data_IF_251689677142
#
_entry.id   IF_251689677142
#
_cell.length_a   1.000
_cell.length_b   1.000
_cell.length_c   1.000
_cell.angle_alpha   90.00
_cell.angle_beta   90.00
_cell.angle_gamma   90.00
#
_symmetry.space_group_name_H-M   'P 1'
#
loop_
_entity.id
_entity.type
_entity.pdbx_description
1 polymer ?
#
# COMPACT_ATOMS: atom_id res chain seq x y z
N UNK A 1 -12.25 -12.24 -37.32
CA UNK A 1 -11.12 -13.13 -37.97
C UNK A 1 -10.33 -12.95 -36.55
N UNK A 2 -9.63 -12.36 -36.37
CA UNK A 2 -8.86 -11.88 -34.80
C UNK A 2 -9.01 -12.88 -33.74
N UNK A 3 -10.07 -13.67 -33.13
CA UNK A 3 -10.71 -14.23 -32.07
C UNK A 3 -9.96 -16.06 -32.53
N UNK A 4 -10.15 -16.26 -33.94
CA UNK A 4 -9.66 -17.48 -34.14
C UNK A 4 -8.53 -17.67 -34.24
N UNK A 5 -7.73 -16.49 -34.65
CA UNK A 5 -6.27 -16.42 -34.35
C UNK A 5 -5.47 -16.49 -32.99
N UNK A 6 -6.33 -15.55 -32.04
CA UNK A 6 -5.67 -15.64 -30.71
C UNK A 6 -5.93 -17.16 -30.20
N UNK A 7 -7.08 -17.20 -30.33
CA UNK A 7 -6.84 -18.97 -29.94
C UNK A 7 -6.36 -20.44 -30.50
N UNK A 8 -5.96 -20.14 -32.10
CA UNK A 8 -4.90 -20.58 -32.51
C UNK A 8 -3.63 -20.73 -31.74
N UNK A 9 -2.77 -19.20 -31.58
CA UNK A 9 -2.00 -19.07 -31.00
C UNK A 9 -1.62 -19.63 -29.32
N UNK A 10 -3.39 -19.40 -28.79
CA UNK A 10 -3.00 -19.96 -27.33
C UNK A 10 -2.99 -21.63 -27.21
N UNK A 11 -3.35 -21.81 -28.59
CA UNK A 11 -3.78 -23.76 -28.64
C UNK A 11 -2.13 -23.97 -29.50
N UNK A 12 -1.51 -23.02 -29.96
CA UNK A 12 -0.57 -23.50 -30.54
C UNK A 12 0.87 -23.25 -29.08
N UNK A 13 0.64 -22.39 -28.55
CA UNK A 13 1.42 -22.60 -27.12
C UNK A 13 0.98 -23.40 -26.14
N UNK A 14 -0.40 -24.09 -26.28
CA UNK A 14 -0.36 -25.40 -25.53
C UNK A 14 -0.34 -26.35 -26.36
N UNK A 15 -0.02 -26.34 -27.59
CA UNK A 15 0.88 -28.03 -28.12
C UNK A 15 1.95 -27.98 -28.76
N UNK A 16 3.03 -26.51 -28.57
CA UNK A 16 4.16 -26.61 -29.12
C UNK A 16 5.61 -26.47 -27.62
N UNK A 17 5.04 -26.86 -26.34
CA UNK A 17 6.59 -27.15 -25.59
C UNK A 17 5.55 -27.99 -24.35
N UNK A 18 6.35 -29.22 -25.25
CA UNK A 18 5.91 -30.72 -24.48
C UNK A 18 6.29 -30.11 -23.17
N UNK A 19 5.86 -30.86 -21.98
CA UNK A 19 5.53 -30.85 -20.65
C UNK A 19 7.57 -31.01 -20.37
N UNK A 20 8.17 -31.69 -20.84
CA UNK A 20 9.64 -31.15 -20.50
C UNK A 20 10.32 -30.34 -20.80
N UNK A 21 9.91 -29.79 -22.26
CA UNK A 21 10.59 -28.43 -22.59
C UNK A 21 9.63 -27.13 -21.35
N UNK A 22 8.35 -27.45 -21.24
CA UNK A 22 7.18 -26.29 -20.07
C UNK A 22 8.39 -26.53 -18.70
N UNK A 23 9.16 -27.99 -17.74
CA UNK A 23 9.65 -28.05 -17.15
C UNK A 23 11.22 -27.44 -17.30
N UNK A 24 11.88 -27.58 -18.63
CA UNK A 24 13.05 -27.16 -18.41
C UNK A 24 13.31 -25.57 -18.13
N UNK A 25 11.91 -24.76 -18.71
CA UNK A 25 12.11 -23.55 -18.80
C UNK A 25 11.86 -22.99 -16.91
N UNK A 26 11.21 -23.69 -16.58
CA UNK A 26 10.81 -23.16 -14.96
C UNK A 26 11.73 -24.26 -14.16
N UNK A 27 12.67 -25.14 -14.23
CA UNK A 27 14.18 -25.04 -13.88
C UNK A 27 15.08 -23.73 -14.22
N UNK A 28 14.98 -23.27 -15.33
CA UNK A 28 16.16 -22.36 -15.42
C UNK A 28 15.57 -21.00 -14.89
N UNK A 29 14.07 -20.45 -14.85
CA UNK A 29 13.39 -19.44 -14.22
C UNK A 29 13.67 -19.44 -12.85
N UNK A 30 13.85 -20.69 -12.50
CA UNK A 30 14.09 -21.16 -10.90
C UNK A 30 16.40 -20.97 -10.81
N UNK A 31 16.99 -21.47 -11.41
CA UNK A 31 18.43 -21.23 -11.82
C UNK A 31 18.32 -19.28 -11.51
N UNK A 32 17.57 -18.58 -12.34
CA UNK A 32 17.96 -17.49 -12.68
C UNK A 32 16.94 -16.91 -11.07
N UNK A 33 16.67 -17.16 -10.59
CA UNK A 33 15.95 -16.47 -9.21
C UNK A 33 14.51 -16.46 -9.25
N UNK A 34 14.13 -16.19 -10.48
CA UNK A 34 12.54 -16.17 -10.48
C UNK A 34 11.30 -17.26 -9.62
N UNK A 35 11.67 -17.34 -8.67
CA UNK A 35 10.87 -18.48 -8.35
C UNK A 35 9.32 -18.65 -8.60
N UNK A 36 8.97 -17.15 -8.40
CA UNK A 36 7.84 -17.01 -8.85
C UNK A 36 7.10 -17.28 -10.27
N UNK A 37 7.40 -17.28 -11.11
CA UNK A 37 7.66 -17.99 -12.47
C UNK A 37 7.85 -19.25 -12.68
N UNK A 38 8.65 -20.01 -11.97
CA UNK A 38 9.00 -21.40 -11.83
C UNK A 38 7.82 -21.88 -11.01
N UNK A 39 7.45 -21.49 -10.03
CA UNK A 39 6.09 -21.94 -9.36
C UNK A 39 5.28 -22.05 -9.68
N UNK A 40 5.18 -21.39 -10.58
CA UNK A 40 3.62 -20.98 -11.77
C UNK A 40 3.23 -22.29 -12.99
N UNK A 41 4.35 -22.65 -13.41
CA UNK A 41 5.12 -23.37 -14.48
C UNK A 41 4.93 -25.16 -13.99
N UNK A 42 5.33 -24.98 -12.72
CA UNK A 42 5.45 -25.92 -11.80
C UNK A 42 4.23 -26.51 -11.32
N UNK A 43 3.38 -25.74 -10.91
CA UNK A 43 2.07 -25.81 -10.38
C UNK A 43 1.32 -25.70 -11.63
N UNK A 44 1.18 -25.15 -12.71
CA UNK A 44 0.15 -26.20 -14.10
C UNK A 44 0.81 -26.99 -14.65
N UNK A 45 1.91 -27.46 -14.80
CA UNK A 45 2.28 -28.95 -14.65
C UNK A 45 2.10 -30.06 -14.04
N UNK A 46 2.05 -30.06 -12.86
CA UNK A 46 2.07 -30.57 -11.62
C UNK A 46 0.28 -31.42 -11.45
N UNK A 47 -0.58 -30.15 -11.78
CA UNK A 47 -2.10 -30.12 -12.36
C UNK A 47 -2.59 -30.76 -13.51
N UNK A 48 -1.73 -31.23 -14.43
CA UNK A 48 -2.56 -31.68 -16.25
C UNK A 48 -3.24 -33.14 -15.24
N UNK A 49 -4.04 -33.08 -16.72
CA UNK A 49 -5.05 -34.10 -16.39
C UNK A 49 -4.49 -35.31 -16.74
N UNK A 50 -2.99 -35.39 -17.67
CA UNK A 50 -2.04 -36.27 -18.52
C UNK A 50 -0.96 -36.90 -17.10
N UNK A 51 -1.12 -37.35 -16.51
CA UNK A 51 0.23 -37.85 -15.37
C UNK A 51 1.74 -38.25 -16.89
N UNK A 52 2.42 -37.68 -16.52
CA UNK A 52 3.75 -37.98 -17.23
C UNK A 52 5.32 -37.68 -16.20
N UNK A 53 6.19 -38.34 -16.55
CA UNK A 53 7.22 -38.27 -15.78
C UNK A 53 7.54 -36.62 -15.43
N UNK A 54 7.60 -35.61 -16.49
CA UNK A 54 7.48 -34.37 -16.05
C UNK A 54 6.28 -33.47 -15.09
N UNK A 55 5.39 -34.48 -14.67
CA UNK A 55 4.20 -34.27 -13.65
C UNK A 55 4.90 -34.06 -12.58
N UNK A 56 5.83 -35.30 -12.36
CA UNK A 56 6.12 -35.93 -11.24
C UNK A 56 7.32 -35.15 -10.64
N UNK A 57 7.89 -34.44 -11.74
CA UNK A 57 9.57 -33.81 -11.31
C UNK A 57 8.85 -32.47 -10.98
N UNK A 58 7.71 -32.26 -11.39
CA UNK A 58 6.89 -30.45 -11.09
C UNK A 58 6.37 -30.61 -9.98
N UNK A 59 6.24 -31.91 -9.24
CA UNK A 59 5.80 -32.17 -7.60
C UNK A 59 6.52 -32.05 -7.19
N UNK A 60 8.02 -32.71 -7.25
CA UNK A 60 9.20 -33.03 -6.87
C UNK A 60 9.91 -31.31 -6.44
N UNK A 61 9.97 -30.74 -7.54
CA UNK A 61 10.37 -29.58 -7.19
C UNK A 61 9.79 -28.11 -6.33
N UNK A 62 8.61 -28.56 -6.79
CA UNK A 62 7.51 -27.96 -5.70
C UNK A 62 7.52 -28.11 -4.11
N UNK A 63 7.88 -29.50 -3.88
CA UNK A 63 8.17 -29.83 -2.77
C UNK A 63 9.42 -29.27 -2.33
N UNK A 64 10.15 -29.33 -2.87
CA UNK A 64 11.71 -28.78 -2.80
C UNK A 64 11.66 -27.24 -2.65
N UNK A 65 10.95 -26.18 -3.44
CA UNK A 65 10.44 -25.61 -2.88
C UNK A 65 9.95 -24.80 -1.85
N UNK A 66 8.67 -25.61 -1.74
CA UNK A 66 8.30 -25.56 -0.30
C UNK A 66 9.24 -25.75 1.06
N UNK A 67 10.20 -26.78 0.96
CA UNK A 67 11.24 -26.73 2.19
C UNK A 67 12.10 -25.48 1.97
N UNK A 68 12.48 -25.02 0.76
CA UNK A 68 13.45 -24.22 0.29
C UNK A 68 12.56 -22.63 1.49
N UNK A 69 11.76 -22.39 0.68
CA UNK A 69 10.83 -21.31 1.08
C UNK A 69 10.49 -21.21 2.81
N UNK A 70 10.04 -22.28 3.50
CA UNK A 70 9.81 -22.64 4.76
C UNK A 70 11.27 -22.38 5.65
N UNK A 71 12.89 -22.66 5.46
CA UNK A 71 13.86 -22.66 5.96
C UNK A 71 14.05 -20.93 6.25
N UNK A 72 13.64 -20.36 4.87
CA UNK A 72 13.99 -19.11 4.49
C UNK A 72 12.94 -18.11 5.58
N UNK A 73 11.67 -18.91 5.64
CA UNK A 73 10.58 -18.35 6.77
C UNK A 73 11.17 -18.24 7.51
N UNK A 74 11.27 -19.43 8.52
CA UNK A 74 12.02 -19.73 10.08
C UNK A 74 13.11 -18.67 10.04
N UNK A 75 14.23 -19.07 9.41
CA UNK A 75 15.44 -17.73 9.20
C UNK A 75 14.99 -16.22 9.75
N UNK A 76 14.05 -15.88 8.85
CA UNK A 76 13.64 -14.25 8.60
C UNK A 76 12.60 -14.28 10.15
N UNK A 77 12.04 -15.34 10.53
CA UNK A 77 10.88 -15.06 12.20
C UNK A 77 11.99 -15.29 12.91
N UNK A 78 13.13 -16.18 13.64
CA UNK A 78 14.48 -15.81 14.07
C UNK A 78 14.71 -14.92 14.23
N UNK A 79 15.32 -14.28 12.90
CA UNK A 79 15.63 -12.69 13.10
C UNK A 79 14.94 -11.79 13.68
N UNK A 80 14.19 -12.00 12.79
CA UNK A 80 13.48 -10.79 13.52
C UNK A 80 12.59 -11.01 14.71
N UNK A 81 12.36 -12.07 15.52
CA UNK A 81 12.07 -12.93 16.65
C UNK A 81 12.73 -11.69 17.96
N UNK A 82 14.17 -11.67 17.24
CA UNK A 82 15.14 -11.36 18.25
C UNK A 82 15.28 -9.33 17.85
N UNK A 83 14.62 -9.07 16.72
CA UNK A 83 13.91 -7.28 17.30
C UNK A 83 12.84 -7.33 18.00
N UNK A 84 11.51 -7.95 18.26
CA UNK A 84 10.44 -8.18 18.93
C UNK A 84 11.00 -8.28 20.23
N UNK A 85 11.85 -8.72 20.62
CA UNK A 85 12.66 -9.36 22.07
C UNK A 85 13.14 -8.16 23.16
N UNK A 86 14.21 -7.38 22.48
CA UNK A 86 15.09 -6.64 22.71
C UNK A 86 13.79 -5.46 23.36
N UNK A 87 14.03 -5.41 24.78
CA UNK A 87 13.46 -3.73 25.39
C UNK A 87 14.49 -3.16 24.99
N UNK A 88 14.01 -1.66 25.03
CA UNK A 88 14.17 -0.18 24.44
C UNK A 88 15.44 0.41 25.53
N UNK A 89 15.20 -0.72 26.26
CA UNK A 89 17.10 0.12 27.01
C UNK A 89 18.31 -0.32 27.10
N UNK A 90 18.50 -0.83 25.70
CA UNK A 90 19.66 -1.05 24.91
C UNK A 90 19.94 -0.38 23.80
N UNK A 91 18.56 -0.06 22.84
CA UNK A 91 18.77 0.41 21.59
C UNK A 91 17.78 1.32 21.58
N UNK A 92 18.49 2.51 20.59
CA UNK A 92 17.58 3.58 20.66
C UNK A 92 15.89 3.02 19.80
N UNK A 93 15.26 4.15 20.17
CA UNK A 93 14.00 3.45 19.57
C UNK A 93 13.94 3.77 17.78
N UNK A 94 14.59 4.79 17.57
CA UNK A 94 15.13 4.78 15.83
C UNK A 94 15.54 3.37 15.07
N UNK A 95 16.42 2.83 15.91
CA UNK A 95 17.30 1.91 15.37
C UNK A 95 16.38 1.06 15.74
N UNK A 96 15.62 0.36 16.67
CA UNK A 96 14.81 -0.59 16.75
C UNK A 96 13.83 -0.56 15.68
N UNK A 97 13.15 0.51 15.26
CA UNK A 97 12.50 0.90 14.08
C UNK A 97 12.60 0.14 12.53
N UNK A 98 14.08 0.80 12.27
CA UNK A 98 14.89 0.58 11.00
C UNK A 98 14.71 -0.70 10.85
N UNK A 99 15.28 -1.27 12.13
CA UNK A 99 15.42 -3.18 12.42
C UNK A 99 14.07 -3.63 11.45
N UNK A 100 12.89 -2.81 12.48
CA UNK A 100 11.72 -3.79 12.49
C UNK A 100 11.61 -3.52 10.66
N UNK A 101 11.31 -1.81 10.38
CA UNK A 101 10.87 -1.73 9.23
C UNK A 101 12.11 -2.48 7.77
N UNK A 102 13.32 -3.14 7.84
CA UNK A 102 14.21 -4.60 7.29
C UNK A 102 13.66 -5.35 7.05
N UNK A 103 13.33 -5.83 8.81
CA UNK A 103 12.17 -7.18 9.16
C UNK A 103 11.24 -7.29 7.49
N UNK A 104 10.06 -6.37 8.00
CA UNK A 104 8.60 -5.89 7.21
C UNK A 104 9.36 -6.17 5.62
N UNK A 105 10.46 -5.27 5.25
CA UNK A 105 10.57 -5.42 3.33
C UNK A 105 11.06 -7.24 3.20
N UNK A 106 11.64 -7.49 3.95
CA UNK A 106 12.15 -9.10 3.66
C UNK A 106 11.01 -10.04 3.34
N UNK A 107 10.13 -9.90 4.69
CA UNK A 107 8.80 -10.55 4.57
C UNK A 107 8.00 -9.96 3.63
N UNK A 108 7.85 -8.87 2.83
CA UNK A 108 7.39 -8.53 1.62
C UNK A 108 8.11 -8.95 0.31
N UNK A 109 9.20 -8.80 0.37
CA UNK A 109 9.79 -9.98 -0.62
C UNK A 109 10.13 -11.28 -0.55
N UNK A 110 9.61 -12.33 0.11
CA UNK A 110 9.77 -13.58 0.67
C UNK A 110 7.97 -13.39 0.54
N UNK A 111 7.54 -12.94 0.66
CA UNK A 111 5.57 -13.34 0.43
C UNK A 111 5.50 -13.26 -1.24
N UNK A 112 6.55 -11.88 -2.00
CA UNK A 112 6.14 -11.67 -3.08
C UNK A 112 7.02 -13.06 -3.89
N UNK A 113 8.45 -13.56 -3.98
CA UNK A 113 8.89 -14.91 -4.32
C UNK A 113 8.26 -16.11 -4.17
N UNK A 114 7.55 -16.55 -2.89
CA UNK A 114 7.27 -17.31 -2.69
C UNK A 114 5.46 -17.98 -2.90
N UNK A 115 4.69 -16.40 -3.31
CA UNK A 115 3.16 -16.48 -3.53
C UNK A 115 2.47 -17.74 -4.11
N UNK A 116 2.90 -18.05 -4.99
CA UNK A 116 2.78 -19.15 -5.88
C UNK A 116 2.88 -20.60 -5.76
N UNK A 117 4.13 -20.85 -4.71
CA UNK A 117 4.51 -21.99 -4.15
C UNK A 117 3.26 -22.57 -3.38
N UNK A 118 2.13 -23.94 -3.37
CA UNK A 118 0.56 -23.53 -2.36
C UNK A 118 0.82 -23.91 -1.10
N UNK A 119 1.98 -24.47 -0.29
CA UNK A 119 1.49 -24.42 0.78
C UNK A 119 2.36 -23.31 1.57
N UNK A 120 3.88 -23.36 0.99
CA UNK A 120 4.71 -22.21 1.82
C UNK A 120 4.29 -20.97 1.42
N UNK A 121 3.71 -20.65 0.44
CA UNK A 121 2.91 -19.33 -0.10
C UNK A 121 1.74 -18.95 1.68
N UNK A 122 1.01 -19.75 1.70
CA UNK A 122 -0.21 -19.46 2.20
C UNK A 122 0.51 -19.32 3.31
N UNK A 123 1.07 -19.60 4.12
CA UNK A 123 2.26 -19.65 5.14
C UNK A 123 3.01 -18.76 5.70
N UNK A 124 3.68 -18.23 4.64
CA UNK A 124 4.35 -17.00 4.55
C UNK A 124 3.38 -16.26 4.46
N UNK A 125 2.27 -15.63 4.21
CA UNK A 125 1.03 -14.80 3.82
C UNK A 125 0.30 -14.72 5.45
N UNK A 126 0.71 -15.85 6.08
CA UNK A 126 -0.14 -16.16 7.34
C UNK A 126 0.90 -15.55 8.44
N UNK A 127 2.13 -15.96 8.54
CA UNK A 127 3.04 -15.51 9.17
C UNK A 127 3.39 -14.23 8.93
N UNK A 128 3.12 -13.46 7.96
CA UNK A 128 3.98 -12.04 7.53
C UNK A 128 1.75 -11.44 8.11
N UNK A 129 0.79 -11.60 7.83
CA UNK A 129 -0.52 -11.47 8.70
C UNK A 129 -0.72 -11.13 9.86
N UNK A 130 0.48 -12.25 11.05
CA UNK A 130 0.31 -12.23 11.98
C UNK A 130 1.50 -11.05 12.68
N UNK A 131 2.55 -11.28 12.42
CA UNK A 131 3.46 -9.67 12.39
C UNK A 131 2.53 -8.76 12.15
N UNK A 132 2.04 -8.48 11.28
CA UNK A 132 1.49 -6.99 10.85
C UNK A 132 0.27 -6.67 12.31
N UNK A 133 -0.01 -7.35 12.50
CA UNK A 133 -0.84 -7.32 14.03
C UNK A 133 0.19 -6.93 15.37
N UNK A 134 1.20 -7.33 15.28
CA UNK A 134 2.13 -6.69 16.05
C UNK A 134 2.18 -5.12 16.16
N UNK A 135 1.88 -4.69 17.74
CA UNK A 135 1.70 -2.60 17.38
C UNK A 135 3.42 -2.42 17.29
N UNK A 136 4.25 -2.50 17.52
CA UNK A 136 5.64 -2.51 17.51
C UNK A 136 6.02 -2.87 15.38
N UNK A 137 5.22 -3.56 15.08
CA UNK A 137 5.83 -3.64 13.57
C UNK A 137 4.29 -2.90 13.11
N UNK A 138 3.51 -2.66 13.58
CA UNK A 138 2.69 -1.48 13.11
C UNK A 138 3.07 -0.12 12.95
N UNK A 139 3.60 0.10 13.80
CA UNK A 139 4.60 0.87 14.40
C UNK A 139 5.91 1.50 13.22
N UNK A 140 6.25 0.56 13.05
CA UNK A 140 7.40 0.36 12.30
C UNK A 140 6.95 0.48 10.63
N UNK A 141 6.17 0.19 10.35
CA UNK A 141 5.56 0.24 8.87
C UNK A 141 4.73 2.00 8.46
N UNK A 142 4.23 2.14 9.90
CA UNK A 142 3.56 3.47 9.50
C UNK A 142 4.27 4.85 9.98
N UNK A 143 5.49 4.22 10.52
CA UNK A 143 6.51 5.91 10.77
C UNK A 143 6.91 6.71 9.67
N UNK A 144 7.56 5.95 8.70
CA UNK A 144 7.40 6.70 7.31
C UNK A 144 6.95 7.95 7.03
N UNK A 145 5.68 7.31 6.65
CA UNK A 145 4.54 8.27 6.47
C UNK A 145 4.22 9.19 7.55
N UNK A 146 4.01 9.03 8.79
CA UNK A 146 3.92 9.61 9.99
C UNK A 146 5.17 10.83 10.23
N UNK A 147 6.10 10.34 10.09
CA UNK A 147 7.67 11.37 10.25
C UNK A 147 7.16 12.33 9.17
N UNK A 148 6.80 12.07 7.90
CA UNK A 148 6.84 12.88 6.58
C UNK A 148 5.31 13.89 6.97
N UNK A 149 4.28 13.34 7.46
CA UNK A 149 2.92 14.35 7.84
C UNK A 149 3.64 15.51 9.51
N UNK A 150 4.76 14.12 10.08
CA UNK A 150 5.21 15.29 11.21
C UNK A 150 5.65 16.30 11.25
N UNK A 151 6.83 15.86 10.00
CA UNK A 151 7.79 17.15 9.61
C UNK A 151 7.01 18.56 8.81
N UNK A 152 6.24 17.58 7.84
CA UNK A 152 4.96 18.86 7.00
C UNK A 152 4.81 19.41 8.01
N UNK A 153 3.57 19.06 9.22
CA UNK A 153 3.24 19.83 9.85
C UNK A 153 4.08 20.72 10.11
N UNK A 154 4.92 20.93 10.94
CA UNK A 154 6.37 21.39 11.51
C UNK A 154 6.82 22.97 10.86
N UNK A 155 6.70 22.38 9.62
CA UNK A 155 7.28 23.13 8.87
C UNK A 155 6.23 24.90 8.19
N UNK A 156 5.37 23.75 8.34
CA UNK A 156 3.24 24.81 8.37
C UNK A 156 3.26 25.57 9.33
N UNK A 157 4.07 25.04 10.31
CA UNK A 157 4.10 25.95 11.87
C UNK A 157 5.20 26.99 11.45
N UNK A 158 6.31 27.24 10.88
CA UNK A 158 7.08 27.77 11.09
C UNK A 158 6.88 28.51 9.81
N UNK A 159 6.21 28.20 9.16
CA UNK A 159 5.22 29.15 7.57
C UNK A 159 4.22 30.15 8.16
N UNK A 160 3.82 30.13 9.72
CA UNK A 160 2.60 30.72 9.75
C UNK A 160 1.42 30.34 9.03
N UNK A 161 1.17 29.12 8.84
CA UNK A 161 -0.14 28.01 8.23
C UNK A 161 -0.36 26.96 9.32
N UNK A 162 -0.59 27.75 10.30
CA UNK A 162 -1.13 26.85 11.47
C UNK A 162 -2.46 26.12 11.47
N UNK A 163 -3.31 27.08 10.90
CA UNK A 163 -4.45 25.98 10.55
C UNK A 163 -4.10 24.54 9.33
N UNK A 164 -3.19 25.14 8.47
CA UNK A 164 -2.91 24.20 8.10
C UNK A 164 -2.31 22.46 8.27
N UNK A 165 -1.03 23.58 9.18
CA UNK A 165 -0.78 22.42 10.24
C UNK A 165 -1.72 21.14 11.17
N UNK A 166 -2.58 21.94 11.68
CA UNK A 166 -3.86 21.41 12.25
C UNK A 166 -3.99 19.95 11.83
N UNK A 167 -4.59 20.40 10.24
CA UNK A 167 -5.41 19.41 9.61
C UNK A 167 -4.05 18.43 8.97
N UNK A 168 -3.09 18.34 8.32
CA UNK A 168 -1.50 17.70 8.65
C UNK A 168 -1.58 16.72 9.97
N UNK A 169 -1.79 17.35 10.91
CA UNK A 169 -1.32 16.60 12.22
C UNK A 169 -2.80 15.54 12.75
N UNK A 170 -3.90 16.00 11.98
CA UNK A 170 -5.27 15.09 12.41
C UNK A 170 -5.18 13.80 10.87
N UNK A 171 -4.31 14.43 10.34
CA UNK A 171 -4.07 13.01 9.36
C UNK A 171 -3.17 12.35 9.57
N UNK A 172 -2.17 12.77 10.35
CA UNK A 172 -1.10 11.87 10.99
C UNK A 172 -1.79 10.86 12.23
N UNK A 173 -2.32 11.28 12.68
CA UNK A 173 -3.48 10.31 13.90
C UNK A 173 -3.71 8.89 13.29
N UNK A 174 -4.03 9.05 11.80
CA UNK A 174 -3.95 7.67 10.80
C UNK A 174 -2.83 6.75 10.85
N UNK A 175 -1.83 7.42 11.11
CA UNK A 175 -0.59 6.48 11.65
C UNK A 175 -0.45 5.92 12.53
N UNK A 176 -1.28 6.23 13.81
CA UNK A 176 -1.08 5.61 15.18
C UNK A 176 -0.76 3.64 15.03
N UNK A 177 -0.27 3.14 15.72
CA UNK A 177 0.78 3.84 16.78
C UNK A 177 2.28 4.17 16.26
N UNK A 178 2.50 4.62 15.15
CA UNK A 178 4.08 5.53 14.97
C UNK A 178 4.28 6.32 15.79
N UNK A 179 5.69 6.72 16.33
CA UNK A 179 5.96 7.33 16.85
C UNK A 179 5.72 9.01 16.68
N UNK A 180 6.01 9.01 15.36
CA UNK A 180 6.26 10.50 14.95
C UNK A 180 4.28 10.61 14.87
N UNK A 181 3.61 9.93 14.74
CA UNK A 181 1.94 10.09 14.69
C UNK A 181 1.25 10.50 16.14
N UNK A 182 1.95 9.39 17.48
CA UNK A 182 2.47 10.17 19.00
C UNK A 182 2.63 11.77 19.54
N UNK A 183 3.85 11.95 18.67
CA UNK A 183 4.43 13.29 18.48
C UNK A 183 2.77 14.67 18.15
N UNK A 184 2.64 14.13 16.67
CA UNK A 184 1.37 14.92 16.13
C UNK A 184 -0.04 14.96 17.07
N UNK A 185 -0.11 14.12 17.48
CA UNK A 185 -1.14 13.45 18.62
C UNK A 185 -1.22 14.95 19.70
N UNK A 186 -0.03 14.80 20.60
CA UNK A 186 0.32 15.56 21.32
C UNK A 186 0.16 16.98 21.42
N UNK A 187 1.20 17.49 19.67
CA UNK A 187 1.11 19.06 19.26
C UNK A 187 -0.70 19.16 18.93
N UNK A 188 -1.60 18.02 18.29
CA UNK A 188 -2.71 18.69 17.83
C UNK A 188 -3.42 18.63 19.17
N UNK A 189 -3.43 18.21 20.25
CA UNK A 189 -4.26 18.26 21.25
C UNK A 189 -3.75 19.62 22.09
N UNK A 190 -2.58 20.44 21.54
CA UNK A 190 -1.99 21.67 22.45
C UNK A 190 -3.18 22.77 21.42
N UNK A 191 -2.85 22.58 20.19
CA UNK A 191 -3.66 23.21 19.20
C UNK A 191 -5.46 23.03 19.58
N UNK A 192 -5.63 22.19 19.77
CA UNK A 192 -7.53 22.00 19.84
C UNK A 192 -7.54 22.85 21.18
N UNK A 193 -6.87 23.07 22.37
CA UNK A 193 -6.89 23.62 23.28
C UNK A 193 -7.47 24.98 23.21
N UNK A 194 -6.64 25.94 21.75
CA UNK A 194 -7.67 26.64 21.55
C UNK A 194 -8.42 27.20 20.87
N UNK A 195 -9.94 27.43 20.79
CA UNK A 195 -10.98 27.94 20.25
C UNK A 195 -10.61 28.09 18.86
N UNK A 196 -9.68 29.34 19.25
CA UNK A 196 -9.14 29.80 17.55
C UNK A 196 -9.05 29.19 16.54
N UNK A 197 -7.79 28.04 17.00
CA UNK A 197 -7.69 27.40 15.95
C UNK A 197 -8.33 26.16 15.35
N UNK A 198 -9.12 25.71 16.05
CA UNK A 198 -9.76 24.70 16.00
C UNK A 198 -10.75 25.65 15.19
N UNK A 199 -11.45 26.73 15.05
CA UNK A 199 -12.34 27.54 13.89
C UNK A 199 -11.67 27.79 12.82
N UNK A 200 -10.39 28.08 12.69
CA UNK A 200 -9.48 28.25 11.71
C UNK A 200 -9.32 27.27 10.85
N UNK A 201 -8.95 25.98 11.44
CA UNK A 201 -8.63 24.88 10.94
C UNK A 201 -9.99 24.67 10.58
N UNK A 202 -11.05 24.24 10.64
CA UNK A 202 -12.09 24.32 10.60
C UNK A 202 -12.88 24.95 9.14
N UNK A 203 -12.50 26.19 9.07
CA UNK A 203 -12.77 27.41 7.79
C UNK A 203 -11.56 27.17 6.65
N UNK A 204 -10.18 26.55 7.38
CA UNK A 204 -9.44 26.30 6.08
C UNK A 204 -9.68 24.40 5.33
N UNK A 205 -10.11 23.64 6.28
CA UNK A 205 -10.69 22.76 5.49
C UNK A 205 -12.20 22.86 4.83
N UNK A 206 -12.86 23.82 4.85
CA UNK A 206 -14.00 24.55 4.13
C UNK A 206 -13.79 24.60 3.10
N UNK A 207 -12.45 25.45 3.22
CA UNK A 207 -11.70 25.66 1.58
C UNK A 207 -11.26 25.21 1.01
N UNK A 208 -10.08 24.26 1.51
CA UNK A 208 -9.43 23.56 0.50
C UNK A 208 -10.93 22.20 0.02
N UNK A 209 -11.92 22.14 0.62
CA UNK A 209 -13.13 21.38 -0.07
C UNK A 209 -12.99 22.02 -1.08
N UNK A 210 -13.65 23.24 -1.09
CA UNK A 210 -14.54 24.35 -1.64
C UNK A 210 -13.56 24.16 -3.58
N UNK A 211 -12.36 24.23 -2.82
CA UNK A 211 -11.16 24.57 -3.82
C UNK A 211 -10.87 23.48 -4.76
N UNK A 212 -11.43 22.25 -3.94
CA UNK A 212 -10.86 20.85 -4.64
C UNK A 212 -12.18 20.23 -5.47
N UNK A 213 -13.58 20.59 -4.77
CA UNK A 213 -14.36 20.49 -5.68
C UNK A 213 -14.88 21.42 -7.03
N UNK A 214 -14.18 22.63 -6.81
CA UNK A 214 -14.35 23.10 -8.25
C UNK A 214 -13.69 22.96 -9.04
N UNK A 215 -12.27 22.40 -9.10
CA UNK A 215 -11.19 21.88 -10.05
C UNK A 215 -12.00 20.79 -10.52
N UNK A 216 -12.64 19.86 -9.55
CA UNK A 216 -13.55 18.50 -10.10
C UNK A 216 -14.89 18.83 -10.43
N UNK A 217 -15.77 20.14 -10.35
CA UNK A 217 -16.92 20.54 -11.39
C UNK A 217 -16.46 21.47 -12.69
N UNK A 218 -15.43 21.72 -13.03
CA UNK A 218 -14.83 22.00 -14.21
C UNK A 218 -14.15 21.28 -15.02
N UNK A 219 -13.66 19.74 -14.19
CA UNK A 219 -13.58 18.71 -15.14
C UNK A 219 -14.74 18.06 -15.68
N UNK A 220 -15.73 18.38 -15.01
CA UNK A 220 -16.84 17.02 -15.20
C UNK A 220 -18.07 17.95 -15.88
N UNK A 221 -17.86 19.20 -16.20
CA UNK A 221 -19.18 20.23 -16.71
C UNK A 221 -19.88 19.36 -17.83
N UNK A 222 -18.57 19.30 -19.28
CA UNK A 222 -19.04 19.01 -20.06
C UNK A 222 -19.57 17.50 -20.14
N UNK A 223 -19.44 16.00 -19.55
CA UNK A 223 -20.11 15.08 -19.52
C UNK A 223 -20.91 15.00 -18.70
N UNK A 224 -21.30 15.76 -16.96
CA UNK A 224 -22.35 15.33 -15.99
C UNK A 224 -22.41 16.78 -15.91
N UNK A 225 -23.44 17.90 -16.51
CA UNK A 225 -23.55 19.58 -16.23
C UNK A 225 -24.92 19.16 -14.78
N UNK A 226 -24.97 18.68 -14.90
CA UNK A 226 -25.79 18.47 -13.20
C UNK A 226 -25.05 18.33 -12.23
N UNK A 227 -24.20 17.07 -11.99
CA UNK A 227 -23.08 16.78 -10.99
C UNK A 227 -22.46 17.96 -11.01
N UNK A 228 -21.74 19.04 -11.84
CA UNK A 228 -21.33 20.33 -12.14
C UNK A 228 -22.02 20.82 -11.28
N UNK A 229 -22.93 21.06 -11.88
CA UNK A 229 -24.04 22.17 -10.93
C UNK A 229 -24.01 22.23 -9.36
N UNK A 230 -24.24 20.41 -9.16
CA UNK A 230 -24.87 20.31 -7.65
C UNK A 230 -23.10 20.68 -6.65
N UNK A 231 -21.93 20.34 -7.53
CA UNK A 231 -20.68 20.64 -6.95
C UNK A 231 -20.77 22.42 -6.96
N UNK A 232 -21.00 22.90 -7.61
CA UNK A 232 -20.79 24.80 -8.05
C UNK A 232 -21.69 25.06 -6.86
N UNK A 233 -23.03 24.84 -6.53
CA UNK A 233 -24.20 25.14 -5.68
C UNK A 233 -23.68 25.24 -4.82
N UNK A 234 -23.00 23.74 -4.35
CA UNK A 234 -22.44 23.19 -2.50
C UNK A 234 -21.23 24.23 -2.54
N UNK A 235 -20.53 24.62 -3.21
CA UNK A 235 -19.56 25.22 -3.20
C UNK A 235 -20.11 27.17 -2.60
N UNK A 236 -20.82 27.29 -3.55
CA UNK A 236 -21.52 28.97 -3.01
C UNK A 236 -22.35 28.35 -1.21
N UNK A 237 -22.72 27.48 -1.30
CA UNK A 237 -23.27 27.40 0.11
C UNK A 237 -22.32 27.79 1.31
N UNK A 238 -20.80 27.06 1.01
CA UNK A 238 -20.05 26.38 2.28
C UNK A 238 -19.09 27.47 1.81
N UNK A 239 -18.35 28.41 1.12
CA UNK A 239 -17.44 28.92 0.61
C UNK A 239 -17.64 30.30 1.38
N UNK A 240 -17.20 31.31 2.41
CA UNK A 240 -16.81 32.73 2.40
C UNK A 240 -17.45 33.62 1.35
N UNK A 241 -18.32 34.38 1.67
CA UNK A 241 -18.92 35.25 0.42
C UNK A 241 -17.71 36.30 -0.97
N UNK A 242 -17.28 36.17 0.11
CA UNK A 242 -15.86 37.27 -0.22
C UNK A 242 -14.79 36.51 -1.06
N UNK A 243 -14.76 35.07 -0.60
CA UNK A 243 -13.20 34.27 -1.57
C UNK A 243 -13.35 33.93 -2.74
N UNK A 244 -12.33 34.45 -3.58
CA UNK A 244 -12.58 33.97 -5.18
C UNK A 244 -13.36 32.63 -5.32
N UNK A 245 -13.23 31.41 -4.58
CA UNK A 245 -13.57 30.78 -5.10
C UNK A 245 -15.29 30.28 -5.09
N UNK A 246 -15.88 31.36 -3.85
CA UNK A 246 -17.56 31.57 -4.23
C UNK A 246 -18.25 32.50 -5.17
N UNK A 247 -17.01 33.52 -5.47
CA UNK A 247 -17.34 34.03 -6.85
C UNK A 247 -17.44 33.46 -8.16
N UNK A 248 -15.82 32.73 -8.34
CA UNK A 248 -16.14 31.70 -9.35
C UNK A 248 -17.26 30.75 -9.53
N UNK A 249 -17.47 30.08 -8.05
CA UNK A 249 -18.45 28.81 -8.29
C UNK A 249 -20.18 29.88 -9.05
N UNK A 250 -20.24 30.73 -7.85
CA UNK A 250 -21.35 31.59 -8.45
C UNK A 250 -21.41 32.04 -10.49
N UNK A 251 -20.36 32.24 -10.46
CA UNK A 251 -20.23 32.70 -12.20
C UNK A 251 -20.30 31.22 -13.31
N UNK A 252 -20.08 30.48 -12.73
CA UNK A 252 -19.92 29.29 -13.45
C UNK A 252 -21.21 28.31 -13.21
N UNK A 253 -22.33 28.92 -12.15
CA UNK A 253 -23.73 28.52 -12.03
C UNK A 253 -24.48 29.25 -13.15
N UNK A 254 -24.06 30.76 -12.97
CA UNK A 254 -25.04 31.38 -14.00
C UNK A 254 -24.46 31.06 -15.17
N UNK A 255 -24.01 30.53 -15.93
CA UNK A 255 -23.32 30.13 -17.41
C UNK A 255 -24.16 28.57 -17.05
N UNK A 256 -24.55 27.60 -16.49
CA UNK A 256 -24.76 26.78 -16.66
C UNK A 256 -26.71 26.18 -16.24
#
# INVERSE_FOLDING_TARGET
>A
MERAAAARLARMLKETQSAAARLAMADRARTEGDIETAANIYVSLAKSRFPTSATSEAWNRLTELDQEGRSKLTELESRCSDVYGVSASEQSIDESLARLAECVTEFKQLEKQYRRVPKVGTEIQAAFRKQKQQPRVKAAMNEPEAARLWQQGQQLEQEDHVCCAFLIYEKALGELPAPSAALAEQRLNELRADPQQVAAAEACRTMQWCHRNYRLAKLVVGERPEKARDLFRQIVERAPADSEVHKAAQAELARL
#
